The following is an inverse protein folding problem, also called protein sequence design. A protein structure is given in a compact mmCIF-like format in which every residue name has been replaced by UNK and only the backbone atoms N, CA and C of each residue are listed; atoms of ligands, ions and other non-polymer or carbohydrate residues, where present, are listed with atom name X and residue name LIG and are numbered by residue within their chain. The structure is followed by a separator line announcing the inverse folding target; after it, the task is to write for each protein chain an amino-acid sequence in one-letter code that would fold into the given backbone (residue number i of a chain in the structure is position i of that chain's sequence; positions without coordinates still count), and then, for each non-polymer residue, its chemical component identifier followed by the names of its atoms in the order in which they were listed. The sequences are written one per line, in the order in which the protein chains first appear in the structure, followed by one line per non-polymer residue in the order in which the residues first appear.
data_IF_909454831678
#
_entry.id   IF_909454831678
#
_cell.length_a   1.000
_cell.length_b   1.000
_cell.length_c   1.000
_cell.angle_alpha   90.00
_cell.angle_beta   90.00
_cell.angle_gamma   90.00
#
_symmetry.space_group_name_H-M   'P 1'
#
loop_
_entity.id
_entity.type
_entity.pdbx_description
1 polymer ?
#
# COMPACT_ATOMS: atom_id res chain seq x y z
N UNK A 1 48.91 -10.65 3.99
CA UNK A 1 48.28 -11.36 3.87
C UNK A 1 46.96 -11.63 5.06
N UNK A 2 46.88 -12.08 5.91
CA UNK A 2 46.37 -11.96 7.30
C UNK A 2 45.38 -11.13 7.02
N UNK A 3 45.94 -9.84 7.21
CA UNK A 3 45.19 -8.53 7.06
C UNK A 3 44.09 -8.10 5.86
N UNK A 4 44.50 -8.78 4.68
CA UNK A 4 43.76 -8.41 3.62
C UNK A 4 42.76 -9.38 3.48
N UNK A 5 43.37 -10.66 4.03
CA UNK A 5 41.73 -11.92 4.20
C UNK A 5 40.70 -11.14 5.19
N UNK A 6 41.30 -10.82 6.10
CA UNK A 6 40.24 -10.20 7.56
C UNK A 6 39.58 -8.88 7.23
N UNK A 7 40.22 -7.88 5.96
CA UNK A 7 39.41 -6.96 5.26
C UNK A 7 38.48 -7.12 4.41
N UNK A 8 38.91 -8.27 3.46
CA UNK A 8 38.27 -8.81 2.38
C UNK A 8 36.64 -9.71 3.22
N UNK A 9 37.05 -10.50 4.16
CA UNK A 9 35.76 -10.48 5.20
C UNK A 9 34.88 -9.70 5.61
N UNK A 10 35.60 -8.36 6.16
CA UNK A 10 34.65 -7.63 6.86
C UNK A 10 33.42 -7.31 5.79
N UNK A 11 34.38 -6.73 4.50
CA UNK A 11 33.61 -5.70 3.29
C UNK A 11 32.49 -7.06 3.03
N UNK A 12 32.47 -8.68 2.83
CA UNK A 12 31.97 -9.39 2.06
C UNK A 12 30.59 -9.49 3.37
N UNK A 13 31.06 -9.44 4.59
CA UNK A 13 29.99 -9.51 6.11
C UNK A 13 29.24 -8.26 5.94
N UNK A 14 29.68 -6.60 5.75
CA UNK A 14 29.13 -5.72 5.28
C UNK A 14 27.78 -5.62 4.03
N UNK A 15 28.37 -6.47 2.99
CA UNK A 15 27.38 -5.96 1.97
C UNK A 15 26.37 -7.54 1.80
N UNK A 16 26.80 -8.53 3.02
CA UNK A 16 25.92 -9.76 2.98
C UNK A 16 24.41 -8.92 4.63
N UNK A 17 24.88 -8.13 5.04
CA UNK A 17 23.84 -7.60 6.20
C UNK A 17 23.10 -6.48 4.98
N UNK A 18 23.53 -5.94 3.75
CA UNK A 18 22.53 -4.87 3.07
C UNK A 18 21.91 -5.38 2.40
N UNK A 19 21.64 -6.54 2.16
CA UNK A 19 20.66 -7.25 1.54
C UNK A 19 19.68 -7.95 3.27
N UNK A 20 18.97 -7.12 3.45
CA UNK A 20 17.92 -7.45 4.60
C UNK A 20 17.06 -7.40 3.39
N UNK A 21 16.47 -8.57 3.37
CA UNK A 21 15.71 -8.54 2.10
C UNK A 21 14.22 -8.28 2.36
N UNK A 22 13.82 -7.44 1.31
CA UNK A 22 12.96 -6.49 1.78
C UNK A 22 11.64 -8.00 0.91
N UNK A 23 10.16 -7.67 1.93
CA UNK A 23 9.06 -8.61 1.46
C UNK A 23 9.31 -8.79 -0.02
N UNK A 24 8.59 -9.94 -0.49
CA UNK A 24 7.91 -9.93 -1.73
C UNK A 24 7.21 -8.46 -2.44
N UNK A 25 6.88 -8.09 -3.27
CA UNK A 25 6.59 -6.70 -3.89
C UNK A 25 4.91 -7.24 -3.71
N UNK A 26 4.14 -6.58 -3.55
CA UNK A 26 2.63 -6.85 -3.81
C UNK A 26 2.90 -6.30 -4.98
N UNK A 27 1.39 -7.45 -5.74
CA UNK A 27 1.44 -7.14 -7.33
C UNK A 27 -0.01 -6.47 -7.72
N UNK A 28 -0.33 -5.76 -8.43
CA UNK A 28 -1.70 -5.47 -8.81
C UNK A 28 -2.16 -6.61 -9.93
N UNK A 29 -3.47 -6.62 -10.01
CA UNK A 29 -4.42 -7.55 -11.26
C UNK A 29 -3.71 -7.74 -12.26
N UNK A 30 -2.52 -6.89 -12.79
CA UNK A 30 -2.03 -7.01 -13.92
C UNK A 30 -0.85 -7.90 -13.82
N UNK A 31 -0.57 -8.50 -12.42
CA UNK A 31 0.55 -8.38 -12.30
C UNK A 31 2.16 -7.60 -12.21
N UNK A 32 2.08 -6.60 -12.08
CA UNK A 32 3.32 -5.21 -11.77
C UNK A 32 3.08 -4.87 -10.13
N UNK A 33 4.38 -4.58 -9.76
CA UNK A 33 4.35 -3.82 -8.51
C UNK A 33 3.46 -3.25 -7.91
N UNK A 34 3.01 -3.20 -6.86
CA UNK A 34 2.10 -1.49 -6.45
C UNK A 34 3.03 -0.94 -6.18
N UNK A 35 3.24 0.41 -6.51
CA UNK A 35 3.84 1.81 -6.57
C UNK A 35 3.64 3.01 -5.90
N UNK A 36 4.62 3.49 -4.87
CA UNK A 36 3.87 4.63 -3.92
C UNK A 36 3.76 5.85 -4.86
N UNK A 37 2.15 6.69 -4.66
CA UNK A 37 1.73 7.76 -5.04
C UNK A 37 1.09 7.52 -6.46
N UNK A 38 0.95 6.10 -7.06
CA UNK A 38 0.04 6.05 -8.12
C UNK A 38 -1.51 5.66 -7.20
N UNK A 39 -2.49 6.01 -8.65
CA UNK A 39 -4.14 5.85 -7.81
C UNK A 39 -3.94 4.12 -8.44
N UNK A 40 -4.77 3.26 -6.96
CA UNK A 40 -5.11 1.49 -7.10
C UNK A 40 -6.88 1.41 -6.86
N UNK A 41 -7.40 0.31 -7.12
CA UNK A 41 -8.64 -0.14 -6.69
C UNK A 41 -8.75 -1.02 -6.05
N UNK A 42 -9.04 -1.13 -4.79
CA UNK A 42 -8.93 -2.08 -3.49
C UNK A 42 -10.42 -2.83 -3.66
N UNK A 43 -10.38 -4.16 -4.48
CA UNK A 43 -11.53 -4.80 -4.90
C UNK A 43 -11.64 -5.73 -3.91
N UNK A 44 -12.46 -6.79 -3.24
CA UNK A 44 -12.44 -6.96 -2.85
C UNK A 44 -12.28 -8.89 -3.70
N UNK A 45 -11.70 -9.81 -3.34
CA UNK A 45 -11.06 -11.10 -4.09
C UNK A 45 -12.34 -11.76 -4.83
N UNK A 46 -12.59 -11.89 -3.43
CA UNK A 46 -14.94 -12.41 -3.56
C UNK A 46 -16.08 -11.79 -3.96
N UNK A 47 -16.43 -11.48 -5.38
CA UNK A 47 -17.17 -10.68 -5.94
C UNK A 47 -18.51 -10.53 -5.90
N UNK A 48 -19.15 -11.55 -5.26
CA UNK A 48 -20.55 -11.59 -4.81
C UNK A 48 -21.06 -11.34 -3.53
N UNK A 49 -19.99 -10.39 -2.62
CA UNK A 49 -20.42 -10.16 -1.69
C UNK A 49 -20.15 -8.52 -1.28
N UNK A 50 -19.35 -7.64 -1.79
CA UNK A 50 -18.96 -6.55 -1.98
C UNK A 50 -18.79 -5.74 -3.03
N UNK A 51 -18.65 -4.48 -3.40
CA UNK A 51 -18.03 -3.60 -4.59
C UNK A 51 -16.47 -3.42 -3.67
N UNK A 52 -15.35 -2.57 -4.24
CA UNK A 52 -14.16 -1.47 -3.83
C UNK A 52 -14.45 -0.49 -2.21
N UNK A 53 -13.47 -0.50 -2.33
CA UNK A 53 -13.44 0.65 -0.85
C UNK A 53 -14.21 1.74 -1.44
N UNK A 54 -14.74 2.55 -0.51
CA UNK A 54 -14.74 4.05 -0.33
C UNK A 54 -15.29 4.44 0.62
N UNK A 55 -15.47 5.87 1.12
CA UNK A 55 -15.73 6.28 1.88
C UNK A 55 -17.40 6.61 2.69
N UNK A 56 -17.31 6.69 3.59
CA UNK A 56 -19.02 6.62 4.09
C UNK A 56 -18.97 7.72 5.32
N UNK A 57 -20.29 8.52 5.49
CA UNK A 57 -20.24 8.97 6.80
C UNK A 57 -21.23 8.91 7.90
N UNK A 58 -21.46 8.78 8.96
CA UNK A 58 -22.09 8.40 9.35
C UNK A 58 -22.62 9.74 10.06
N UNK A 59 -24.62 9.66 9.70
CA UNK A 59 -25.12 11.29 9.82
C UNK A 59 -24.52 12.38 9.02
N UNK A 60 -23.80 11.87 8.17
CA UNK A 60 -23.45 13.33 7.36
C UNK A 60 -21.85 14.05 7.68
N UNK A 61 -21.66 13.52 9.24
CA UNK A 61 -20.20 14.14 10.09
C UNK A 61 -19.28 13.98 9.25
N UNK A 62 -17.98 15.03 9.39
CA UNK A 62 -16.46 14.30 9.23
C UNK A 62 -16.18 13.86 10.87
N UNK A 63 -15.14 12.69 11.02
CA UNK A 63 -14.16 12.49 9.51
C UNK A 63 -15.22 11.42 9.01
N UNK A 64 -14.87 11.10 7.91
CA UNK A 64 -15.50 9.51 7.17
C UNK A 64 -14.86 8.70 7.23
N UNK A 65 -15.67 7.41 7.09
CA UNK A 65 -14.91 6.28 7.39
C UNK A 65 -14.52 5.38 6.66
N UNK A 66 -13.87 4.67 5.85
CA UNK A 66 -13.62 3.41 5.19
C UNK A 66 -14.63 2.30 5.63
N UNK A 67 -15.23 2.38 4.19
CA UNK A 67 -16.55 0.93 4.17
C UNK A 67 -15.93 0.55 2.73
N UNK A 68 -17.66 -0.28 2.33
CA UNK A 68 -17.42 -1.28 0.83
C UNK A 68 -18.18 -0.55 0.13
N UNK A 69 -18.37 0.18 -1.09
CA UNK A 69 -19.32 -0.24 -2.13
C UNK A 69 -20.40 -1.00 -1.91
N UNK A 70 -22.23 -1.63 -1.97
CA UNK A 70 -22.60 -1.91 -1.86
C UNK A 70 -22.60 -3.40 -3.08
N UNK A 71 -22.83 -4.57 -3.19
CA UNK A 71 -22.95 -5.15 -4.16
C UNK A 71 -23.80 -4.45 -5.56
N UNK A 72 -23.46 -4.66 -6.68
CA UNK A 72 -24.55 -4.39 -8.46
C UNK A 72 -23.87 -5.30 -9.12
N UNK A 73 -24.23 -5.22 -10.75
CA UNK A 73 -23.87 -6.19 -11.57
C UNK A 73 -22.62 -5.90 -12.17
N UNK A 74 -21.46 -6.70 -12.05
CA UNK A 74 -20.27 -6.92 -12.11
C UNK A 74 -19.11 -6.62 -11.20
N UNK A 75 -18.00 -6.08 -11.35
CA UNK A 75 -17.11 -5.07 -10.45
C UNK A 75 -17.68 -3.92 -10.45
N UNK A 76 -18.35 -3.53 -9.07
CA UNK A 76 -18.36 -2.50 -8.67
C UNK A 76 -17.11 -1.40 -8.20
N UNK A 77 -16.35 -0.81 -9.27
CA UNK A 77 -15.28 -0.21 -8.39
C UNK A 77 -15.36 0.88 -7.28
N UNK A 78 -14.92 1.03 -6.31
CA UNK A 78 -15.19 2.34 -5.40
C UNK A 78 -14.40 2.93 -5.74
N UNK A 79 -13.75 3.95 -5.00
CA UNK A 79 -13.00 5.44 -4.87
C UNK A 79 -11.38 4.65 -4.92
N UNK A 80 -10.32 5.13 -5.98
CA UNK A 80 -8.89 4.76 -5.56
C UNK A 80 -8.31 5.02 -4.23
N UNK A 81 -7.42 4.21 -4.33
CA UNK A 81 -6.28 4.50 -2.82
C UNK A 81 -4.48 4.97 -3.06
N UNK A 82 -3.51 5.53 -2.31
CA UNK A 82 -2.52 6.00 -2.87
C UNK A 82 -1.78 5.30 -1.54
N UNK A 83 -0.90 4.17 -1.80
CA UNK A 83 0.06 3.85 -1.14
C UNK A 83 1.08 4.43 -0.97
N UNK A 84 1.17 4.54 0.55
CA UNK A 84 2.75 5.80 0.92
C UNK A 84 3.67 5.22 2.02
N UNK A 85 4.64 4.76 1.47
CA UNK A 85 5.96 4.04 2.28
C UNK A 85 6.23 5.20 3.38
N UNK A 86 6.11 4.68 4.63
CA UNK A 86 6.72 5.27 5.59
C UNK A 86 8.34 5.98 5.22
N UNK A 87 8.60 5.25 4.87
CA UNK A 87 10.37 5.31 4.30
C UNK A 87 10.09 6.15 2.79
N UNK A 88 10.77 7.28 2.91
CA UNK A 88 10.67 7.95 1.17
C UNK A 88 11.60 7.68 0.68
N UNK A 89 12.47 7.01 0.75
CA UNK A 89 13.10 6.62 -0.02
C UNK A 89 12.09 5.19 -1.00
N UNK A 90 11.75 4.44 -0.36
CA UNK A 90 11.00 3.23 -0.99
C UNK A 90 9.91 3.62 -2.02
N UNK A 91 10.18 3.27 -2.91
CA UNK A 91 9.04 3.69 -3.80
C UNK A 91 8.26 2.37 -4.66
N UNK A 92 8.31 1.15 -4.11
CA UNK A 92 7.95 -0.29 -4.16
C UNK A 92 7.46 -0.76 -2.86
N UNK A 93 5.72 -1.15 -3.05
CA UNK A 93 5.22 -1.39 -1.37
C UNK A 93 5.55 -3.02 -1.23
N UNK A 94 6.21 -3.67 0.12
CA UNK A 94 6.87 -5.36 -0.30
C UNK A 94 5.72 -5.24 0.82
N UNK A 95 4.99 -6.45 0.97
CA UNK A 95 4.32 -7.26 1.85
C UNK A 95 4.80 -6.92 3.44
N UNK A 96 6.00 -6.50 3.76
CA UNK A 96 6.68 -6.05 4.86
C UNK A 96 6.66 -4.66 5.13
N UNK A 97 6.04 -3.46 4.12
CA UNK A 97 6.53 -2.12 3.86
C UNK A 97 5.49 -1.77 5.04
N UNK A 98 6.29 -0.81 5.57
CA UNK A 98 5.11 -0.13 6.77
C UNK A 98 4.82 1.36 5.75
N UNK A 99 3.66 1.42 5.57
CA UNK A 99 2.77 2.28 4.81
C UNK A 99 1.35 3.12 5.53
N UNK A 100 1.09 4.25 4.91
CA UNK A 100 -0.26 4.83 5.09
C UNK A 100 -0.66 4.33 4.02
N UNK A 101 -2.63 4.56 4.33
CA UNK A 101 -3.41 4.37 2.81
C UNK A 101 -3.99 5.54 2.75
N UNK A 102 -3.85 6.40 1.63
CA UNK A 102 -4.78 7.72 1.61
C UNK A 102 -5.97 7.22 0.53
N UNK A 103 -7.20 7.33 1.06
CA UNK A 103 -8.11 7.47 -0.10
C UNK A 103 -8.96 8.51 -0.53
N UNK A 104 -8.85 9.28 -1.60
CA UNK A 104 -9.23 10.87 -2.02
C UNK A 104 -10.81 10.66 -2.94
N UNK A 105 -11.44 11.52 -2.40
CA UNK A 105 -12.71 11.40 -2.69
C UNK A 105 -12.66 13.19 -3.49
N UNK A 106 -13.14 13.41 -4.63
CA UNK A 106 -13.28 14.99 -5.41
C UNK A 106 -14.21 15.39 -5.03
N UNK A 107 -15.58 14.41 -4.52
CA UNK A 107 -17.38 14.96 -4.49
C UNK A 107 -17.57 15.20 -2.94
N UNK A 108 -16.36 14.65 -1.78
CA UNK A 108 -17.22 14.34 -0.62
C UNK A 108 -16.91 15.95 0.26
N UNK A 109 -17.58 16.39 1.23
CA UNK A 109 -17.80 17.51 2.11
C UNK A 109 -16.44 16.93 3.00
N UNK A 110 -16.14 15.79 3.47
CA UNK A 110 -14.90 15.20 4.05
C UNK A 110 -13.95 14.70 3.17
N UNK A 111 -12.75 15.49 2.33
CA UNK A 111 -12.13 15.92 1.19
C UNK A 111 -11.14 14.32 1.00
N UNK A 112 -10.39 14.04 1.86
CA UNK A 112 -9.54 13.08 2.44
C UNK A 112 -9.44 12.35 3.38
N UNK A 113 -9.36 11.03 3.55
CA UNK A 113 -8.80 10.47 4.88
C UNK A 113 -7.81 9.73 4.46
N UNK A 114 -6.18 9.41 5.50
CA UNK A 114 -5.03 8.72 5.67
C UNK A 114 -5.35 8.24 6.58
N UNK A 115 -5.18 6.76 6.50
CA UNK A 115 -4.95 5.72 7.77
C UNK A 115 -3.73 5.29 7.63
N UNK A 116 -2.98 6.06 8.88
CA UNK A 116 -1.71 5.10 9.13
C UNK A 116 -1.73 3.65 10.15
N UNK A 117 -0.95 2.74 9.85
CA UNK A 117 -0.88 1.49 10.67
C UNK A 117 0.47 1.72 11.47
N UNK A 118 0.30 1.31 12.87
CA UNK A 118 1.27 1.19 13.79
C UNK A 118 2.04 0.35 14.29
#
# INVERSE_FOLDING_TARGET
MLRLISVLSLVCLLMATSCMAQGPPVLDTDGNPVTRGVEYYVNPAVTDVAGGLTLVTRNGSCPSYVGQVPIGPGIVRGLPVIFNPINPGDSIITENTQFTVCIFSRFNLCSRYCMGYW
#
